data_IF_874099444859
#
_entry.id   IF_874099444859
#
_cell.length_a   1.000
_cell.length_b   1.000
_cell.length_c   1.000
_cell.angle_alpha   90.00
_cell.angle_beta   90.00
_cell.angle_gamma   90.00
#
_symmetry.space_group_name_H-M   'P 1'
#
loop_
_entity.id
_entity.type
_entity.pdbx_description
1 polymer ?
#
# COMPACT_ATOMS: atom_id res chain seq x y z
N UNK A 1 -11.24 16.25 -34.72
CA UNK A 1 -11.81 16.61 -33.13
C UNK A 1 -10.51 16.73 -31.50
N UNK A 2 -10.02 17.18 -31.91
CA UNK A 2 -8.93 17.19 -30.33
C UNK A 2 -9.55 17.87 -29.12
N UNK A 3 -10.11 16.48 -28.36
CA UNK A 3 -10.93 16.92 -27.19
C UNK A 3 -10.32 17.50 -26.68
N UNK A 4 -10.35 18.78 -25.53
CA UNK A 4 -9.55 19.41 -24.69
C UNK A 4 -8.91 18.29 -23.21
N UNK A 5 -7.44 18.26 -23.17
CA UNK A 5 -7.13 17.04 -21.96
C UNK A 5 -7.89 17.23 -21.24
N UNK A 6 -8.59 16.48 -20.30
CA UNK A 6 -9.36 16.78 -18.62
C UNK A 6 -8.13 17.33 -17.82
N UNK A 7 -8.73 17.77 -16.76
CA UNK A 7 -7.58 18.00 -15.65
C UNK A 7 -7.03 16.92 -15.18
N UNK A 8 -7.54 16.05 -14.80
CA UNK A 8 -6.94 14.62 -14.33
C UNK A 8 -5.90 14.58 -15.57
N UNK A 9 -6.30 14.27 -16.72
CA UNK A 9 -5.28 13.99 -17.97
C UNK A 9 -3.80 14.62 -17.79
N UNK A 10 -4.26 16.23 -16.97
CA UNK A 10 -3.30 16.73 -17.54
C UNK A 10 -2.08 16.71 -16.28
N UNK A 11 -2.66 16.27 -15.27
CA UNK A 11 -2.04 16.35 -13.62
C UNK A 11 -1.33 15.41 -13.52
N UNK A 12 -1.87 14.19 -14.55
CA UNK A 12 -0.98 12.53 -14.55
C UNK A 12 0.28 13.04 -15.70
N UNK A 13 -0.17 13.84 -16.64
CA UNK A 13 0.70 13.80 -17.58
C UNK A 13 2.03 15.25 -16.55
N UNK A 14 1.83 15.94 -16.01
CA UNK A 14 2.95 16.51 -14.80
C UNK A 14 3.52 16.04 -14.21
N UNK A 15 2.51 14.90 -13.45
CA UNK A 15 3.73 14.09 -12.05
C UNK A 15 4.33 13.16 -12.64
N UNK A 16 4.18 12.64 -14.09
CA UNK A 16 4.60 11.58 -14.74
C UNK A 16 5.81 11.87 -15.17
N UNK A 17 6.26 12.94 -16.12
CA UNK A 17 7.00 14.26 -16.10
C UNK A 17 7.92 14.45 -15.05
N UNK A 18 7.55 14.82 -13.98
CA UNK A 18 8.18 14.99 -12.77
C UNK A 18 8.82 13.52 -12.50
N UNK A 19 8.61 12.83 -12.70
CA UNK A 19 9.08 11.05 -12.39
C UNK A 19 10.15 10.49 -12.76
N UNK A 20 10.59 11.47 -13.93
CA UNK A 20 11.74 11.33 -14.90
C UNK A 20 12.71 12.41 -14.60
N UNK A 21 12.48 13.42 -13.88
CA UNK A 21 13.37 14.29 -13.47
C UNK A 21 14.01 14.10 -11.89
N UNK A 22 13.15 13.60 -10.75
CA UNK A 22 12.80 12.89 -9.82
C UNK A 22 13.58 11.53 -9.64
N UNK A 23 13.65 11.10 -10.46
CA UNK A 23 13.84 9.29 -10.58
C UNK A 23 12.34 8.53 -10.16
N UNK A 24 12.37 6.86 -10.60
CA UNK A 24 11.16 6.71 -10.11
C UNK A 24 11.73 6.55 -8.15
N UNK A 25 10.36 6.34 -8.06
CA UNK A 25 10.07 6.43 -6.56
C UNK A 25 11.71 5.38 -5.72
N UNK A 26 11.83 5.65 -4.34
CA UNK A 26 13.18 4.79 -4.09
C UNK A 26 12.55 3.14 -4.22
N UNK A 27 13.65 2.89 -4.62
CA UNK A 27 13.01 1.24 -5.02
C UNK A 27 14.60 0.69 -3.90
N UNK A 28 14.06 0.99 -2.83
CA UNK A 28 14.82 -0.42 -1.43
C UNK A 28 14.73 -1.31 -1.91
N UNK A 29 15.83 -1.91 -2.43
CA UNK A 29 15.23 -3.40 -2.61
C UNK A 29 15.07 -4.26 -0.78
N UNK A 30 13.94 -5.25 -0.81
CA UNK A 30 13.51 -5.98 -0.01
C UNK A 30 14.85 -6.95 0.33
N UNK A 31 15.62 -7.00 -0.40
CA UNK A 31 17.26 -7.88 0.15
C UNK A 31 18.59 -7.19 0.88
N UNK A 32 17.66 -6.16 1.83
CA UNK A 32 18.15 -5.73 2.72
C UNK A 32 17.96 -6.88 4.27
N UNK A 33 18.99 -7.22 5.29
CA UNK A 33 18.26 -7.30 6.15
C UNK A 33 17.48 -6.46 7.12
N UNK A 34 16.73 -6.88 7.49
CA UNK A 34 15.74 -6.13 8.92
C UNK A 34 16.51 -5.43 9.72
N UNK A 35 16.67 -4.52 10.56
CA UNK A 35 17.07 -3.72 10.95
C UNK A 35 16.38 -3.99 12.41
N UNK A 36 16.98 -3.77 13.38
CA UNK A 36 16.34 -4.53 14.94
C UNK A 36 14.77 -3.54 15.06
N UNK A 37 14.95 -2.31 14.34
CA UNK A 37 13.86 -1.32 14.53
C UNK A 37 12.82 -1.79 13.75
N UNK A 38 12.68 -2.27 12.78
CA UNK A 38 11.84 -3.15 11.70
C UNK A 38 11.35 -3.97 12.20
N UNK A 39 12.46 -5.01 12.77
CA UNK A 39 12.02 -6.38 13.60
C UNK A 39 10.40 -6.16 15.09
N UNK A 40 11.26 -4.71 15.63
CA UNK A 40 10.48 -4.12 16.98
C UNK A 40 8.93 -4.09 16.27
N UNK A 41 8.96 -3.25 14.95
CA UNK A 41 7.77 -2.52 14.91
C UNK A 41 7.20 -3.84 14.07
N UNK A 42 7.62 -5.00 13.32
CA UNK A 42 6.85 -5.85 13.23
C UNK A 42 6.17 -6.57 14.01
N UNK A 43 6.99 -7.05 15.03
CA UNK A 43 5.99 -7.82 15.94
C UNK A 43 5.37 -6.84 16.39
N UNK A 44 5.13 -5.49 16.92
CA UNK A 44 4.10 -4.67 17.28
C UNK A 44 2.74 -5.22 16.47
N UNK A 45 3.19 -4.46 14.49
CA UNK A 45 2.49 -5.06 13.69
C UNK A 45 1.66 -6.39 13.99
N UNK A 46 2.07 -7.26 14.04
CA UNK A 46 1.87 -8.71 14.25
C UNK A 46 0.89 -8.74 15.02
N UNK A 47 1.35 -8.46 16.72
CA UNK A 47 0.45 -8.17 18.03
C UNK A 47 -1.09 -7.38 17.62
N UNK A 48 -0.97 -6.26 16.93
CA UNK A 48 -2.26 -5.88 16.26
C UNK A 48 -3.26 -6.52 15.53
N UNK A 49 -2.29 -7.09 14.70
CA UNK A 49 -2.70 -8.12 13.48
C UNK A 49 -3.51 -9.31 13.95
N UNK A 50 -3.12 -9.98 15.44
CA UNK A 50 -3.54 -10.76 15.88
C UNK A 50 -4.52 -11.00 16.85
N UNK A 51 -5.46 -9.63 16.99
CA UNK A 51 -6.59 -9.34 16.94
C UNK A 51 -7.53 -9.47 16.57
N UNK A 52 -7.41 -9.17 15.34
CA UNK A 52 -8.80 -9.81 14.16
C UNK A 52 -8.49 -11.08 13.18
N UNK A 53 -9.95 -11.50 12.99
CA UNK A 53 -10.16 -12.99 11.84
C UNK A 53 -10.76 -11.99 10.74
N UNK A 54 -10.18 -13.23 9.99
CA UNK A 54 -10.90 -12.93 8.51
C UNK A 54 -12.24 -13.84 8.56
N UNK A 55 -13.09 -13.09 8.34
CA UNK A 55 -14.79 -14.01 7.80
C UNK A 55 -14.99 -14.10 6.06
N UNK A 56 -14.64 -14.99 5.87
CA UNK A 56 -15.43 -15.35 4.41
C UNK A 56 -16.97 -15.67 4.54
N UNK A 57 -17.92 -14.79 3.53
CA UNK A 57 -19.51 -15.75 3.59
C UNK A 57 -19.31 -16.74 2.60
N UNK A 58 -20.86 -16.93 2.26
CA UNK A 58 -21.10 -17.83 1.05
C UNK A 58 -21.47 -17.04 -0.01
N UNK A 59 -21.21 -15.79 -0.45
CA UNK A 59 -21.85 -14.95 -1.08
C UNK A 59 -20.52 -14.35 -1.84
N UNK A 60 -19.22 -15.10 -1.30
CA UNK A 60 -17.93 -14.71 -1.79
C UNK A 60 -17.37 -13.40 -1.05
N UNK A 61 -18.33 -12.73 -0.17
CA UNK A 61 -17.58 -11.43 0.61
C UNK A 61 -16.58 -11.98 1.63
N UNK A 62 -15.85 -10.93 1.74
CA UNK A 62 -14.53 -10.86 2.73
C UNK A 62 -14.67 -9.65 3.48
N UNK A 63 -14.38 -10.23 4.99
CA UNK A 63 -14.37 -9.24 6.49
C UNK A 63 -13.95 -9.09 7.39
N UNK A 64 -13.23 -8.36 7.71
CA UNK A 64 -12.28 -8.37 8.90
C UNK A 64 -12.95 -8.45 10.25
N UNK A 65 -12.83 -9.04 11.24
CA UNK A 65 -13.88 -8.72 12.66
C UNK A 65 -13.09 -8.91 13.62
N UNK A 66 -13.08 -8.22 15.03
CA UNK A 66 -12.23 -8.69 16.08
C UNK A 66 -12.63 -9.78 16.79
N UNK A 67 -11.28 -10.62 17.02
CA UNK A 67 -11.78 -12.10 17.67
C UNK A 67 -12.26 -11.61 18.72
N UNK A 68 -12.96 -12.40 18.89
CA UNK A 68 -14.03 -12.39 20.72
C UNK A 68 -13.38 -13.23 21.76
N UNK A 69 -12.31 -12.57 22.39
CA UNK A 69 -12.07 -12.68 23.82
C UNK A 69 -12.29 -13.70 24.18
#
# INVERSE_FOLDING_TARGET
MAGKKNAVQRFMNITGKLRVILGPAQKSGVDHPMTEDNRRLLQEREADAAQWETVRRADGSTYIVPKKQ
#
